data_IF_256779884961
#
_entry.id   IF_256779884961
#
_cell.length_a   1.000
_cell.length_b   1.000
_cell.length_c   1.000
_cell.angle_alpha   90.00
_cell.angle_beta   90.00
_cell.angle_gamma   90.00
#
_symmetry.space_group_name_H-M   'P 1'
#
loop_
_entity.id
_entity.type
_entity.pdbx_description
1 polymer ?
#
# COMPACT_ATOMS: atom_id res chain seq x y z
N UNK A 1 -2.68 -1.46 49.39
CA UNK A 1 -2.54 0.12 48.77
C UNK A 1 -3.05 -0.02 47.46
N UNK A 2 -3.87 0.63 47.45
CA UNK A 2 -4.60 0.88 46.19
C UNK A 2 -4.05 2.06 44.79
N UNK A 3 -3.08 1.60 44.26
CA UNK A 3 -2.21 2.76 43.75
C UNK A 3 -3.57 4.08 42.97
N UNK A 4 -3.40 5.68 43.24
CA UNK A 4 -4.29 6.49 43.00
C UNK A 4 -4.05 6.66 41.13
N UNK A 5 -5.11 6.74 40.15
CA UNK A 5 -5.24 6.90 38.98
C UNK A 5 -4.36 8.74 38.86
N UNK A 6 -3.29 8.04 37.21
CA UNK A 6 -2.43 8.95 37.60
C UNK A 6 -2.87 10.39 36.89
N UNK A 7 -2.81 11.93 37.43
CA UNK A 7 -2.82 13.13 37.20
C UNK A 7 -2.84 13.20 36.15
N UNK A 8 -3.70 13.98 35.07
CA UNK A 8 -3.92 13.75 33.69
C UNK A 8 -4.23 15.41 33.19
N UNK A 9 -4.03 16.24 34.64
CA UNK A 9 -4.51 17.46 34.29
C UNK A 9 -3.08 18.16 34.16
N UNK A 10 -2.07 18.09 34.05
CA UNK A 10 -0.54 18.47 33.44
C UNK A 10 -0.66 18.30 31.96
N UNK A 11 -1.57 17.33 31.77
CA UNK A 11 -0.96 17.16 29.89
C UNK A 11 -1.74 18.04 28.91
N UNK A 12 -0.54 19.10 28.95
CA UNK A 12 -0.87 19.77 27.99
C UNK A 12 -0.16 19.87 26.34
N UNK A 13 -0.25 18.64 25.73
CA UNK A 13 0.20 18.42 24.27
C UNK A 13 -1.68 18.77 23.45
N UNK A 14 -0.40 19.80 22.54
CA UNK A 14 -1.85 19.84 21.43
C UNK A 14 -2.64 18.79 20.78
N UNK A 15 -3.84 18.53 20.51
CA UNK A 15 -4.27 17.60 19.81
C UNK A 15 -3.91 17.40 18.36
N UNK A 16 -3.47 18.63 17.92
CA UNK A 16 -3.53 18.89 16.21
C UNK A 16 -1.63 18.06 16.43
N UNK A 17 -0.96 17.70 16.97
CA UNK A 17 0.56 17.41 17.47
C UNK A 17 0.73 15.93 16.26
N UNK A 18 -0.69 14.84 16.64
CA UNK A 18 -1.03 13.51 16.20
C UNK A 18 -1.19 14.08 14.94
N UNK A 19 -1.98 15.31 14.06
CA UNK A 19 -2.30 15.50 12.72
C UNK A 19 -1.17 15.85 11.69
N UNK A 20 -0.13 16.55 12.81
CA UNK A 20 1.40 17.07 12.38
C UNK A 20 2.25 16.17 12.38
N UNK A 21 1.73 14.88 12.93
CA UNK A 21 3.39 13.72 13.42
C UNK A 21 3.48 13.37 11.69
N UNK A 22 2.99 13.75 10.61
CA UNK A 22 3.69 13.30 9.24
C UNK A 22 5.04 14.02 8.76
N UNK A 23 5.40 15.07 9.63
CA UNK A 23 6.95 15.81 9.38
C UNK A 23 7.58 14.53 8.86
N UNK A 24 7.74 13.40 9.31
CA UNK A 24 8.90 12.15 8.26
C UNK A 24 8.44 12.35 7.26
N UNK A 25 7.39 12.42 5.78
CA UNK A 25 7.26 12.46 5.13
C UNK A 25 7.91 14.15 4.27
N UNK A 26 8.04 15.22 5.11
CA UNK A 26 8.19 16.70 4.77
C UNK A 26 9.50 16.70 4.84
N UNK A 27 10.50 15.75 5.27
CA UNK A 27 11.94 15.84 5.26
C UNK A 27 12.32 15.26 3.86
N UNK A 28 11.83 14.97 3.14
CA UNK A 28 11.91 14.90 1.56
C UNK A 28 11.91 15.73 0.57
N UNK A 29 11.12 16.80 1.23
CA UNK A 29 10.96 18.12 0.04
C UNK A 29 11.84 18.88 0.39
N UNK A 30 13.24 18.84 1.19
CA UNK A 30 14.04 20.06 1.00
C UNK A 30 15.50 19.44 1.11
N UNK A 31 15.85 18.89 -0.03
CA UNK A 31 17.31 19.44 0.08
C UNK A 31 17.71 20.05 -1.36
N UNK A 32 19.21 20.59 -1.39
CA UNK A 32 19.28 21.88 -1.91
C UNK A 32 19.53 21.77 -3.81
N UNK A 33 18.98 22.73 -4.16
CA UNK A 33 19.83 23.56 -5.76
C UNK A 33 20.73 22.84 -5.68
N UNK A 34 20.79 21.93 -7.65
CA UNK A 34 21.84 21.39 -8.48
C UNK A 34 22.39 20.59 -8.22
N UNK A 35 22.10 19.43 -9.29
CA UNK A 35 22.53 18.69 -10.17
C UNK A 35 21.68 18.02 -10.95
N UNK A 36 21.62 18.04 -12.35
CA UNK A 36 20.79 17.96 -13.47
C UNK A 36 20.70 16.48 -13.43
N UNK A 37 19.51 16.40 -12.69
CA UNK A 37 18.65 14.83 -13.31
C UNK A 37 17.56 15.23 -14.22
N UNK A 38 17.57 14.53 -15.47
CA UNK A 38 16.84 14.80 -16.57
C UNK A 38 15.45 14.63 -15.74
N UNK A 39 14.46 15.11 -16.55
CA UNK A 39 12.73 15.08 -16.19
C UNK A 39 12.67 13.26 -16.61
N UNK A 40 12.82 12.51 -16.15
CA UNK A 40 12.02 11.25 -16.29
C UNK A 40 10.19 11.85 -16.55
N UNK A 41 10.49 11.30 -17.89
CA UNK A 41 8.82 11.23 -17.90
C UNK A 41 7.85 10.18 -16.87
N UNK A 42 7.63 11.27 -15.48
CA UNK A 42 6.25 9.95 -14.67
C UNK A 42 5.47 10.19 -15.94
N UNK A 43 5.16 8.86 -17.01
CA UNK A 43 4.18 8.91 -18.05
C UNK A 43 3.22 8.81 -16.88
N UNK A 44 2.39 9.54 -16.60
CA UNK A 44 1.18 9.48 -16.07
C UNK A 44 0.07 8.89 -16.55
N UNK A 45 0.27 7.06 -16.86
CA UNK A 45 -0.46 6.57 -17.65
C UNK A 45 -1.57 6.40 -16.83
N UNK A 46 -2.55 6.61 -18.08
CA UNK A 46 -4.05 6.94 -17.40
C UNK A 46 -4.10 5.87 -17.16
N UNK A 47 -4.76 5.32 -15.78
CA UNK A 47 -5.03 4.05 -15.83
C UNK A 47 -6.50 3.49 -16.61
N UNK A 48 -6.30 2.38 -17.47
CA UNK A 48 -7.24 2.09 -17.90
C UNK A 48 -8.16 2.09 -17.10
N UNK A 49 -9.63 1.74 -17.97
CA UNK A 49 -10.86 2.13 -17.07
C UNK A 49 -11.03 0.51 -16.56
N UNK A 50 -11.17 0.49 -15.20
CA UNK A 50 -11.17 -1.15 -14.15
C UNK A 50 -12.13 -1.19 -13.87
N UNK A 51 -12.98 -2.34 -14.36
CA UNK A 51 -13.95 -2.91 -13.40
C UNK A 51 -14.27 -3.54 -12.03
N UNK A 52 -15.24 -3.48 -11.50
CA UNK A 52 -14.49 -4.22 -10.33
C UNK A 52 -15.76 -5.43 -10.78
N UNK A 53 -15.28 -6.77 -10.13
CA UNK A 53 -16.16 -7.97 -10.48
C UNK A 53 -16.56 -9.07 -9.22
N UNK A 54 -17.84 -9.18 -8.85
CA UNK A 54 -17.30 -9.60 -7.08
C UNK A 54 -17.79 -11.43 -7.67
N UNK A 55 -17.39 -12.65 -7.29
CA UNK A 55 -16.99 -13.59 -7.28
C UNK A 55 -17.41 -14.22 -5.56
N UNK A 56 -18.00 -14.99 -6.11
CA UNK A 56 -18.22 -16.17 -4.51
C UNK A 56 -17.22 -17.33 -5.10
N UNK A 57 -15.94 -17.54 -3.90
CA UNK A 57 -15.23 -18.46 -4.23
C UNK A 57 -15.63 -19.54 -3.01
N UNK A 58 -15.09 -20.47 -3.36
CA UNK A 58 -14.65 -21.76 -2.10
C UNK A 58 -13.55 -21.70 -1.50
N UNK A 59 -14.04 -21.39 -0.18
CA UNK A 59 -13.07 -21.70 0.57
C UNK A 59 -11.31 -21.68 0.95
N UNK A 60 -11.31 -23.36 0.29
CA UNK A 60 -10.16 -23.57 -0.36
C UNK A 60 -9.36 -22.54 -1.33
N UNK A 61 -9.73 -22.21 -2.24
CA UNK A 61 -9.70 -21.44 -3.12
C UNK A 61 -8.95 -19.86 -2.90
N UNK A 62 -9.67 -19.45 -2.20
CA UNK A 62 -9.30 -18.03 -1.23
C UNK A 62 -8.65 -18.26 0.06
N UNK A 63 -8.58 -18.98 0.74
CA UNK A 63 -7.00 -19.60 0.97
C UNK A 63 -6.26 -19.43 0.39
N UNK A 64 -5.72 -20.15 -0.36
CA UNK A 64 -4.79 -20.29 -1.80
C UNK A 64 -4.48 -19.00 -2.31
N UNK A 65 -5.81 -18.43 -2.64
CA UNK A 65 -4.59 -17.46 -3.73
C UNK A 65 -4.30 -16.23 -2.49
N UNK A 66 -4.33 -15.82 -1.25
CA UNK A 66 -4.32 -15.12 -0.40
C UNK A 66 -2.59 -15.58 -0.10
N UNK A 67 -2.27 -17.11 0.16
CA UNK A 67 -1.35 -17.00 0.20
C UNK A 67 -0.24 -17.74 -0.66
N UNK A 68 -0.95 -17.75 -2.03
CA UNK A 68 0.02 -17.56 -3.34
C UNK A 68 0.77 -16.10 -3.62
N UNK A 69 -0.43 -15.13 -2.90
CA UNK A 69 0.07 -14.26 -3.43
C UNK A 69 1.64 -13.48 -2.78
N UNK A 70 1.17 -14.25 -1.58
CA UNK A 70 2.39 -13.98 -0.24
C UNK A 70 3.42 -14.50 -1.12
N UNK A 71 3.60 -15.62 -1.26
CA UNK A 71 4.80 -16.97 -1.59
C UNK A 71 5.35 -16.31 -2.87
N UNK A 72 4.24 -15.54 -3.39
CA UNK A 72 4.89 -15.23 -5.21
C UNK A 72 5.54 -13.65 -4.77
N UNK A 73 5.35 -13.06 -3.72
CA UNK A 73 5.63 -11.99 -3.54
C UNK A 73 7.28 -12.03 -3.04
N UNK A 74 7.61 -13.12 -2.23
CA UNK A 74 8.88 -13.41 -1.31
C UNK A 74 9.65 -14.05 -2.33
N UNK A 75 9.19 -14.91 -3.78
CA UNK A 75 9.86 -14.98 -4.78
C UNK A 75 10.61 -14.40 -5.71
N UNK A 76 10.10 -13.29 -6.10
CA UNK A 76 10.30 -12.54 -7.37
C UNK A 76 10.82 -11.19 -6.36
N UNK A 77 10.29 -10.96 -5.25
CA UNK A 77 10.77 -9.88 -4.33
C UNK A 77 10.21 -8.51 -4.67
N UNK A 78 8.99 -8.85 -5.58
CA UNK A 78 8.17 -7.34 -5.72
C UNK A 78 6.88 -7.67 -5.33
N UNK A 79 6.35 -6.91 -5.00
CA UNK A 79 4.63 -7.08 -4.58
C UNK A 79 3.83 -7.50 -5.71
N UNK A 80 3.38 -8.73 -5.02
CA UNK A 80 2.03 -9.69 -5.87
C UNK A 80 0.97 -9.55 -5.51
N UNK A 81 -0.35 -8.90 -5.74
CA UNK A 81 -1.54 -9.12 -5.12
C UNK A 81 -2.51 -10.06 -5.87
N UNK A 82 -3.69 -10.31 -5.13
CA UNK A 82 -4.87 -11.60 -5.41
C UNK A 82 -5.12 -11.21 -6.60
N UNK A 83 -5.10 -9.90 -7.24
CA UNK A 83 -5.78 -9.35 -8.28
C UNK A 83 -4.48 -9.37 -9.38
N UNK A 84 -3.38 -9.28 -9.12
CA UNK A 84 -2.39 -9.34 -10.31
C UNK A 84 -2.69 -10.82 -10.77
N UNK A 85 -2.93 -11.49 -9.15
CA UNK A 85 -3.25 -13.16 -9.89
C UNK A 85 -4.34 -13.39 -10.78
N UNK A 86 -5.61 -13.17 -10.24
CA UNK A 86 -6.73 -13.54 -11.10
C UNK A 86 -6.24 -12.64 -12.22
N UNK A 87 -6.18 -11.58 -12.98
CA UNK A 87 -5.98 -10.94 -14.11
C UNK A 87 -5.02 -12.17 -14.65
N UNK A 88 -3.92 -11.84 -14.45
CA UNK A 88 -2.75 -13.25 -15.09
C UNK A 88 -3.49 -14.55 -15.41
N UNK A 89 -4.41 -14.84 -14.62
CA UNK A 89 -5.00 -16.61 -15.04
C UNK A 89 -6.25 -16.01 -15.99
N UNK A 90 -6.83 -15.20 -15.51
CA UNK A 90 -8.09 -14.68 -16.98
C UNK A 90 -7.07 -14.46 -18.47
N UNK A 91 -6.07 -13.42 -17.81
CA UNK A 91 -5.06 -13.11 -19.50
C UNK A 91 -4.92 -14.23 -20.11
N UNK A 92 -4.33 -15.81 -19.30
CA UNK A 92 -3.70 -16.69 -19.74
C UNK A 92 -5.09 -17.78 -20.31
N UNK A 93 -6.62 -17.81 -19.72
CA UNK A 93 -7.79 -18.42 -20.37
C UNK A 93 -8.32 -17.87 -21.05
N UNK A 94 -8.45 -16.42 -21.27
CA UNK A 94 -8.83 -15.79 -22.59
C UNK A 94 -7.53 -15.72 -23.81
N UNK A 95 -6.63 -15.93 -23.51
CA UNK A 95 -5.36 -15.53 -24.54
C UNK A 95 -5.31 -13.95 -24.88
N UNK A 96 -5.90 -12.52 -23.42
CA UNK A 96 -5.63 -11.96 -23.68
C UNK A 96 -3.95 -11.03 -23.12
N UNK A 97 -3.46 -10.86 -24.71
CA UNK A 97 -1.88 -10.41 -24.15
C UNK A 97 -2.27 -9.03 -22.98
#
# INVERSE_FOLDING_TARGET
MIKAKPDIKSFKKDPNDFLEGGEADKALTTKPKNEKAAPYPVEVFKPEPTVQKLFRLRWDIACALKLGAAQESARTGKRVTETDIIQQLLKQHYDIT
#
